data_IF_884739916424
#
_entry.id   IF_884739916424
#
_cell.length_a   1.000
_cell.length_b   1.000
_cell.length_c   1.000
_cell.angle_alpha   90.00
_cell.angle_beta   90.00
_cell.angle_gamma   90.00
#
_symmetry.space_group_name_H-M   'P 1'
#
loop_
_entity.id
_entity.type
_entity.pdbx_description
1 polymer ?
2 non-polymer ?
#
# COMPACT_ATOMS: atom_id res chain seq x y z
N UNK A 2 6.24 -23.63 -4.96
CA UNK A 2 6.30 -22.88 -6.26
C UNK A 2 5.36 -21.69 -6.22
N UNK A 3 4.69 -21.42 -7.33
CA UNK A 3 3.78 -20.28 -7.39
C UNK A 3 2.62 -20.39 -6.42
N UNK A 4 2.27 -21.62 -6.06
CA UNK A 4 1.16 -21.84 -5.16
C UNK A 4 1.36 -21.14 -3.83
N UNK A 5 2.53 -21.30 -3.23
CA UNK A 5 2.80 -20.63 -1.96
C UNK A 5 2.91 -19.13 -2.18
N UNK A 6 3.62 -18.73 -3.23
CA UNK A 6 3.79 -17.33 -3.54
C UNK A 6 2.44 -16.65 -3.69
N UNK A 7 1.55 -17.30 -4.43
CA UNK A 7 0.23 -16.75 -4.65
C UNK A 7 -0.47 -16.50 -3.33
N UNK A 8 -0.53 -17.52 -2.48
CA UNK A 8 -1.17 -17.39 -1.19
C UNK A 8 -0.56 -16.30 -0.34
N UNK A 9 0.76 -16.14 -0.41
CA UNK A 9 1.40 -15.10 0.38
C UNK A 9 0.98 -13.70 -0.11
N UNK A 10 0.88 -13.53 -1.42
CA UNK A 10 0.47 -12.25 -1.96
C UNK A 10 -0.99 -12.01 -1.69
N UNK A 11 -1.81 -13.05 -1.77
CA UNK A 11 -3.23 -12.86 -1.55
C UNK A 11 -3.46 -12.44 -0.12
N UNK A 12 -2.57 -12.88 0.75
CA UNK A 12 -2.64 -12.57 2.18
C UNK A 12 -2.35 -11.11 2.50
N UNK A 13 -1.34 -10.55 1.84
CA UNK A 13 -0.96 -9.16 2.07
C UNK A 13 -1.82 -8.18 1.29
N UNK A 14 -2.45 -8.68 0.24
CA UNK A 14 -3.34 -7.88 -0.57
C UNK A 14 -4.51 -7.56 0.38
N UNK A 15 -4.99 -8.61 1.04
CA UNK A 15 -6.08 -8.53 1.98
C UNK A 15 -5.69 -7.63 3.15
N UNK A 16 -4.50 -7.83 3.71
CA UNK A 16 -4.06 -6.96 4.79
C UNK A 16 -4.01 -5.50 4.35
N UNK A 17 -3.44 -5.26 3.18
CA UNK A 17 -3.33 -3.93 2.66
C UNK A 17 -4.71 -3.31 2.46
N UNK A 18 -5.71 -4.09 2.08
CA UNK A 18 -7.04 -3.53 1.87
C UNK A 18 -7.64 -3.12 3.21
N UNK A 19 -7.36 -3.91 4.23
CA UNK A 19 -7.85 -3.64 5.58
C UNK A 19 -7.23 -2.34 6.06
N UNK A 20 -5.95 -2.16 5.76
CA UNK A 20 -5.25 -0.96 6.14
C UNK A 20 -5.86 0.29 5.48
N UNK A 21 -6.05 0.24 4.16
CA UNK A 21 -6.66 1.34 3.44
C UNK A 21 -8.04 1.63 4.00
N UNK A 22 -8.84 0.58 4.11
CA UNK A 22 -10.19 0.66 4.63
C UNK A 22 -10.22 1.27 6.02
N UNK A 23 -9.22 0.94 6.80
CA UNK A 23 -9.10 1.45 8.16
C UNK A 23 -8.75 2.94 8.09
N UNK A 24 -7.82 3.29 7.21
CA UNK A 24 -7.39 4.67 7.05
C UNK A 24 -8.57 5.59 6.78
N UNK A 25 -9.28 5.37 5.68
CA UNK A 25 -10.41 6.23 5.34
C UNK A 25 -11.50 6.18 6.39
N UNK A 26 -11.54 5.11 7.17
CA UNK A 26 -12.53 4.97 8.23
C UNK A 26 -12.22 6.03 9.30
N UNK A 27 -10.99 6.05 9.80
CA UNK A 27 -10.60 7.03 10.81
C UNK A 27 -10.60 8.45 10.26
N UNK A 28 -10.43 8.57 8.95
CA UNK A 28 -10.40 9.88 8.32
C UNK A 28 -11.79 10.50 8.40
N UNK A 29 -12.80 9.65 8.49
CA UNK A 29 -14.18 10.12 8.57
C UNK A 29 -14.49 10.42 10.03
N UNK A 30 -14.20 9.46 10.90
CA UNK A 30 -14.42 9.60 12.32
C UNK A 30 -13.73 10.85 12.85
N UNK A 31 -12.97 11.50 11.98
CA UNK A 31 -12.26 12.71 12.36
C UNK A 31 -12.88 13.98 11.78
N UNK A 32 -12.90 14.12 10.45
N UNK B 2 13.11 -15.72 -7.31
CA UNK B 2 13.32 -16.89 -8.21
C UNK B 2 13.46 -16.47 -9.67
N UNK B 3 13.19 -17.41 -10.57
CA UNK B 3 13.28 -17.13 -12.00
C UNK B 3 12.12 -16.29 -12.52
N UNK B 4 12.28 -15.76 -13.73
CA UNK B 4 11.26 -14.93 -14.35
C UNK B 4 9.83 -15.46 -14.31
N UNK B 5 9.63 -16.65 -13.77
CA UNK B 5 8.29 -17.21 -13.68
C UNK B 5 7.62 -16.57 -12.46
N UNK B 6 8.33 -16.62 -11.33
CA UNK B 6 7.85 -16.05 -10.09
C UNK B 6 7.67 -14.55 -10.24
N UNK B 7 8.36 -13.97 -11.21
CA UNK B 7 8.26 -12.54 -11.46
C UNK B 7 6.88 -12.15 -11.99
N UNK B 8 6.31 -13.01 -12.82
CA UNK B 8 4.99 -12.76 -13.38
C UNK B 8 4.01 -12.61 -12.23
N UNK B 9 4.18 -13.42 -11.20
CA UNK B 9 3.31 -13.38 -10.04
C UNK B 9 3.47 -12.10 -9.28
N UNK B 10 4.72 -11.69 -9.07
CA UNK B 10 5.00 -10.46 -8.33
C UNK B 10 4.38 -9.27 -9.05
N UNK B 11 4.52 -9.26 -10.37
CA UNK B 11 3.98 -8.17 -11.16
C UNK B 11 2.46 -8.14 -11.09
N UNK B 12 1.87 -9.32 -11.14
CA UNK B 12 0.43 -9.47 -11.10
C UNK B 12 -0.18 -8.82 -9.88
N UNK B 13 0.51 -8.89 -8.75
CA UNK B 13 -0.04 -8.31 -7.55
C UNK B 13 0.34 -6.86 -7.31
N UNK B 14 1.48 -6.42 -7.83
CA UNK B 14 1.86 -5.03 -7.66
C UNK B 14 0.80 -4.26 -8.41
N UNK B 15 0.30 -4.85 -9.49
CA UNK B 15 -0.73 -4.23 -10.31
C UNK B 15 -2.03 -4.09 -9.51
N UNK B 16 -2.39 -5.11 -8.73
CA UNK B 16 -3.60 -5.05 -7.91
C UNK B 16 -3.37 -4.06 -6.78
N UNK B 17 -2.11 -3.86 -6.43
CA UNK B 17 -1.76 -2.97 -5.34
C UNK B 17 -1.97 -1.55 -5.80
N UNK B 18 -1.56 -1.26 -7.03
CA UNK B 18 -1.71 0.07 -7.59
C UNK B 18 -3.17 0.38 -7.78
N UNK B 19 -3.95 -0.65 -8.08
CA UNK B 19 -5.37 -0.48 -8.28
C UNK B 19 -6.03 -0.05 -6.98
N UNK B 20 -5.69 -0.72 -5.88
CA UNK B 20 -6.27 -0.39 -4.58
C UNK B 20 -5.94 1.05 -4.20
N UNK B 21 -4.71 1.48 -4.50
CA UNK B 21 -4.27 2.83 -4.18
C UNK B 21 -5.04 3.90 -4.92
N UNK B 22 -5.29 3.69 -6.21
CA UNK B 22 -6.05 4.66 -7.00
C UNK B 22 -7.49 4.74 -6.47
N UNK B 23 -8.08 3.60 -6.12
CA UNK B 23 -9.43 3.62 -5.59
C UNK B 23 -9.38 4.41 -4.31
N UNK B 24 -8.33 4.19 -3.53
CA UNK B 24 -8.21 4.87 -2.25
C UNK B 24 -8.14 6.36 -2.51
N UNK B 25 -7.41 6.75 -3.54
CA UNK B 25 -7.26 8.17 -3.87
C UNK B 25 -8.63 8.74 -4.23
N UNK B 26 -9.38 8.00 -5.03
CA UNK B 26 -10.71 8.43 -5.42
C UNK B 26 -11.58 8.69 -4.19
N UNK B 27 -11.63 7.73 -3.27
CA UNK B 27 -12.43 7.89 -2.08
C UNK B 27 -12.05 9.17 -1.33
N UNK B 28 -10.75 9.41 -1.16
CA UNK B 28 -10.29 10.61 -0.46
C UNK B 28 -10.70 11.86 -1.24
N UNK B 29 -10.51 11.83 -2.55
CA UNK B 29 -10.87 12.96 -3.39
C UNK B 29 -12.31 13.35 -3.09
N UNK B 30 -13.24 12.43 -3.29
CA UNK B 30 -14.64 12.72 -3.02
C UNK B 30 -14.86 13.11 -1.57
N UNK B 31 -14.13 12.45 -0.67
CA UNK B 31 -14.23 12.72 0.76
C UNK B 31 -13.97 14.20 1.06
N UNK B 32 -12.79 14.70 0.75
N UNK C 2 -7.33 20.27 12.28
CA UNK C 2 -6.99 20.82 10.92
C UNK C 2 -5.97 19.88 10.31
N UNK C 3 -5.04 20.43 9.54
CA UNK C 3 -4.02 19.61 8.91
C UNK C 3 -3.12 18.87 9.89
N UNK C 4 -3.02 19.41 11.10
CA UNK C 4 -2.19 18.79 12.12
C UNK C 4 -2.61 17.36 12.42
N UNK C 5 -3.90 17.15 12.64
CA UNK C 5 -4.41 15.82 12.91
C UNK C 5 -4.30 14.96 11.65
N UNK C 6 -4.72 15.51 10.52
CA UNK C 6 -4.66 14.77 9.27
C UNK C 6 -3.23 14.29 9.03
N UNK C 7 -2.26 15.19 9.20
CA UNK C 7 -0.87 14.84 8.98
C UNK C 7 -0.47 13.64 9.84
N UNK C 8 -0.73 13.72 11.14
CA UNK C 8 -0.37 12.63 12.03
C UNK C 8 -1.03 11.33 11.62
N UNK C 9 -2.28 11.40 11.18
CA UNK C 9 -3.01 10.19 10.78
C UNK C 9 -2.33 9.55 9.59
N UNK C 10 -1.92 10.37 8.63
CA UNK C 10 -1.26 9.86 7.43
C UNK C 10 0.13 9.34 7.76
N UNK C 11 0.84 10.04 8.63
CA UNK C 11 2.17 9.60 8.98
C UNK C 11 2.09 8.23 9.68
N UNK C 12 0.99 8.00 10.39
CA UNK C 12 0.75 6.76 11.11
C UNK C 12 0.53 5.57 10.18
N UNK C 13 -0.23 5.77 9.11
CA UNK C 13 -0.49 4.69 8.17
C UNK C 13 0.61 4.50 7.15
N UNK C 14 1.44 5.52 7.02
CA UNK C 14 2.56 5.45 6.11
C UNK C 14 3.51 4.46 6.76
N UNK C 15 3.70 4.66 8.05
CA UNK C 15 4.55 3.81 8.86
C UNK C 15 3.99 2.37 8.85
N UNK C 16 2.69 2.22 9.09
CA UNK C 16 2.07 0.89 9.08
C UNK C 16 2.28 0.21 7.73
N UNK C 17 2.04 0.96 6.67
CA UNK C 17 2.19 0.42 5.33
C UNK C 17 3.64 -0.01 5.07
N UNK C 18 4.62 0.72 5.62
CA UNK C 18 6.02 0.33 5.39
C UNK C 18 6.31 -0.97 6.13
N UNK C 19 5.69 -1.13 7.30
CA UNK C 19 5.88 -2.33 8.09
C UNK C 19 5.32 -3.50 7.32
N UNK C 20 4.18 -3.28 6.68
CA UNK C 20 3.53 -4.31 5.91
C UNK C 20 4.40 -4.75 4.75
N UNK C 21 4.92 -3.79 3.99
CA UNK C 21 5.76 -4.11 2.84
C UNK C 21 6.98 -4.85 3.31
N UNK C 22 7.62 -4.29 4.34
CA UNK C 22 8.84 -4.84 4.92
C UNK C 22 8.59 -6.26 5.38
N UNK C 23 7.40 -6.50 5.91
CA UNK C 23 7.04 -7.81 6.39
C UNK C 23 6.86 -8.75 5.20
N UNK C 24 6.21 -8.26 4.15
CA UNK C 24 5.98 -9.07 2.97
C UNK C 24 7.27 -9.61 2.40
N UNK C 25 8.20 -8.73 2.02
CA UNK C 25 9.46 -9.19 1.45
C UNK C 25 10.27 -10.04 2.43
N UNK C 26 9.99 -9.88 3.71
CA UNK C 26 10.69 -10.64 4.73
C UNK C 26 10.26 -12.10 4.57
N UNK C 27 8.96 -12.34 4.60
CA UNK C 27 8.43 -13.70 4.45
C UNK C 27 8.72 -14.28 3.07
N UNK C 28 8.86 -13.41 2.09
CA UNK C 28 9.12 -13.85 0.73
C UNK C 28 10.51 -14.46 0.67
N UNK C 29 11.38 -14.05 1.59
CA UNK C 29 12.75 -14.57 1.62
C UNK C 29 12.76 -15.86 2.43
N UNK C 30 12.16 -15.80 3.62
CA UNK C 30 12.07 -16.95 4.50
C UNK C 30 11.41 -18.11 3.78
N UNK C 31 10.93 -17.85 2.57
CA UNK C 31 10.27 -18.87 1.76
C UNK C 31 11.19 -19.38 0.65
N UNK C 32 11.62 -18.51 -0.25
N UNK D 2 -12.57 17.38 3.46
CA UNK D 2 -12.71 18.84 3.67
C UNK D 2 -12.44 19.63 2.39
N UNK D 3 -12.08 20.90 2.54
CA UNK D 3 -11.79 21.75 1.40
C UNK D 3 -10.46 21.43 0.72
N UNK D 4 -10.28 21.95 -0.48
CA UNK D 4 -9.06 21.71 -1.24
C UNK D 4 -7.74 21.93 -0.51
N UNK D 5 -7.79 22.32 0.76
CA UNK D 5 -6.58 22.50 1.55
C UNK D 5 -6.15 21.12 2.04
N UNK D 6 -7.10 20.41 2.64
CA UNK D 6 -6.87 19.07 3.15
C UNK D 6 -6.50 18.13 2.01
N UNK D 7 -6.88 18.51 0.80
CA UNK D 7 -6.58 17.71 -0.38
C UNK D 7 -5.09 17.69 -0.68
N UNK D 8 -4.42 18.82 -0.43
CA UNK D 8 -2.99 18.91 -0.68
C UNK D 8 -2.28 17.88 0.18
N UNK D 9 -2.78 17.71 1.40
CA UNK D 9 -2.21 16.75 2.33
C UNK D 9 -2.42 15.32 1.85
N UNK D 10 -3.64 15.02 1.40
CA UNK D 10 -3.96 13.69 0.91
C UNK D 10 -3.07 13.33 -0.26
N UNK D 11 -2.88 14.29 -1.15
CA UNK D 11 -2.07 14.07 -2.33
C UNK D 11 -0.62 13.86 -1.95
N UNK D 12 -0.17 14.64 -0.97
CA UNK D 12 1.20 14.55 -0.49
C UNK D 12 1.59 13.15 -0.04
N UNK D 13 0.65 12.46 0.60
CA UNK D 13 0.92 11.12 1.09
C UNK D 13 0.65 9.98 0.11
N UNK D 14 -0.27 10.18 -0.82
CA UNK D 14 -0.51 9.16 -1.82
C UNK D 14 0.77 9.07 -2.62
N UNK D 15 1.46 10.20 -2.77
CA UNK D 15 2.71 10.27 -3.50
C UNK D 15 3.80 9.47 -2.77
N UNK D 16 3.84 9.58 -1.44
CA UNK D 16 4.81 8.82 -0.64
C UNK D 16 4.41 7.33 -0.66
N UNK D 17 3.12 7.07 -0.87
CA UNK D 17 2.63 5.72 -0.93
C UNK D 17 3.10 5.06 -2.21
N UNK D 18 3.01 5.79 -3.31
CA UNK D 18 3.43 5.25 -4.58
C UNK D 18 4.93 5.02 -4.56
N UNK D 19 5.64 5.86 -3.81
CA UNK D 19 7.09 5.75 -3.74
C UNK D 19 7.47 4.45 -3.05
N UNK D 20 6.81 4.16 -1.93
CA UNK D 20 7.08 2.93 -1.18
C UNK D 20 6.81 1.69 -2.06
N UNK D 21 5.75 1.75 -2.86
CA UNK D 21 5.41 0.65 -3.74
C UNK D 21 6.45 0.37 -4.79
N UNK D 22 6.97 1.42 -5.44
CA UNK D 22 7.99 1.23 -6.46
C UNK D 22 9.25 0.66 -5.84
N UNK D 23 9.60 1.11 -4.63
CA UNK D 23 10.80 0.60 -3.99
C UNK D 23 10.56 -0.87 -3.73
N UNK D 24 9.35 -1.19 -3.29
CA UNK D 24 8.99 -2.56 -3.02
C UNK D 24 9.12 -3.37 -4.29
N UNK D 25 8.68 -2.82 -5.42
CA UNK D 25 8.78 -3.54 -6.69
C UNK D 25 10.24 -3.81 -6.98
N UNK D 26 11.07 -2.78 -6.81
CA UNK D 26 12.49 -2.92 -7.04
C UNK D 26 13.08 -4.08 -6.25
N UNK D 27 12.83 -4.09 -4.95
CA UNK D 27 13.33 -5.16 -4.11
C UNK D 27 12.93 -6.54 -4.64
N UNK D 28 11.65 -6.71 -5.00
CA UNK D 28 11.19 -7.99 -5.51
C UNK D 28 11.89 -8.31 -6.83
N UNK D 29 12.03 -7.32 -7.69
CA UNK D 29 12.68 -7.52 -8.98
C UNK D 29 14.03 -8.15 -8.73
N UNK D 30 14.87 -7.50 -7.94
CA UNK D 30 16.20 -8.02 -7.66
C UNK D 30 16.11 -9.36 -6.95
N UNK D 31 15.12 -9.49 -6.07
CA UNK D 31 14.91 -10.71 -5.32
C UNK D 31 14.75 -11.91 -6.25
N UNK D 32 13.75 -11.91 -7.11
X LIG E 1 -3.81 7.47 2.69
X LIG F 1 3.85 -7.32 -2.43
#
# INVERSE_FOLDING_TARGET
CGGGEIWKLHEEFLKKFEELLKLHEERLKKMX
CGGGEIWKLHEEFLKKFEELLKLHEERLKKMX
CGGGEIWKLHEEFLKKFEELLKLHEERLKKMX
CGGGEIWKLHEEFLKKFEELLKLHEERLKKMX
HG HG
HG HG
#
